data_IF_474228084237
#
_entry.id   IF_474228084237
#
_cell.length_a   1.000
_cell.length_b   1.000
_cell.length_c   1.000
_cell.angle_alpha   90.00
_cell.angle_beta   90.00
_cell.angle_gamma   90.00
#
_symmetry.space_group_name_H-M   'P 1'
#
loop_
_entity.id
_entity.type
_entity.pdbx_description
1 polymer ?
#
# COMPACT_ATOMS: atom_id res chain seq x y z
N UNK A 1 -7.76 -21.96 -0.03
CA UNK A 1 -6.56 -21.47 0.63
C UNK A 1 -5.56 -22.54 0.66
N UNK A 2 -4.42 -22.71 -0.08
CA UNK A 2 -3.33 -23.83 -0.27
C UNK A 2 -1.70 -22.99 0.15
N UNK A 3 -0.93 -23.70 1.32
CA UNK A 3 -0.03 -22.90 1.79
C UNK A 3 1.68 -24.44 1.35
N UNK A 4 2.58 -23.91 0.78
CA UNK A 4 3.81 -24.05 0.68
C UNK A 4 4.56 -23.73 1.79
N UNK A 5 5.07 -24.74 2.19
CA UNK A 5 5.90 -24.05 3.55
C UNK A 5 7.58 -24.50 3.65
N UNK A 6 7.73 -24.90 1.50
CA UNK A 6 9.40 -24.71 1.49
C UNK A 6 10.04 -23.80 2.38
N UNK A 7 11.27 -24.06 2.28
CA UNK A 7 12.39 -23.22 2.02
C UNK A 7 12.42 -21.40 3.05
N UNK A 8 11.60 -22.05 3.94
CA UNK A 8 11.73 -21.15 5.35
C UNK A 8 12.53 -21.45 5.87
N UNK A 9 13.13 -20.10 6.63
CA UNK A 9 14.67 -20.27 6.99
C UNK A 9 15.01 -19.91 8.30
N UNK A 10 15.74 -21.01 9.43
CA UNK A 10 15.27 -21.62 10.65
C UNK A 10 14.85 -20.08 11.64
N UNK A 11 15.46 -18.92 11.56
CA UNK A 11 15.60 -17.56 12.03
C UNK A 11 13.88 -16.67 11.89
N UNK A 12 13.13 -18.20 10.41
CA UNK A 12 11.29 -16.81 10.10
C UNK A 12 10.62 -17.71 10.63
N UNK A 13 11.06 -19.10 11.57
CA UNK A 13 10.33 -19.94 11.76
C UNK A 13 8.70 -19.36 12.47
N UNK A 14 9.48 -18.55 13.26
CA UNK A 14 8.37 -18.22 14.43
C UNK A 14 7.28 -17.28 13.89
N UNK A 15 8.37 -16.10 13.10
CA UNK A 15 7.05 -15.09 11.92
C UNK A 15 6.50 -16.34 11.60
N UNK A 16 6.85 -16.95 10.30
CA UNK A 16 6.30 -17.90 9.34
C UNK A 16 4.68 -18.38 10.21
N UNK A 17 5.06 -19.07 10.87
CA UNK A 17 4.28 -19.98 12.02
C UNK A 17 2.84 -18.53 12.24
N UNK A 18 3.44 -17.46 12.62
CA UNK A 18 2.15 -16.30 13.05
C UNK A 18 1.71 -15.95 11.46
N UNK A 19 2.48 -15.63 10.60
CA UNK A 19 1.73 -15.31 9.18
C UNK A 19 0.55 -16.68 8.81
N UNK A 20 0.99 -17.69 8.98
CA UNK A 20 0.45 -19.05 8.58
C UNK A 20 -0.72 -19.50 9.61
N UNK A 21 -0.99 -19.53 10.77
CA UNK A 21 -1.71 -19.38 11.62
C UNK A 21 -3.11 -18.24 11.65
N UNK A 22 -2.27 -16.70 11.27
CA UNK A 22 -3.55 -15.54 11.10
C UNK A 22 -3.96 -15.89 10.21
N UNK A 23 -3.62 -16.40 8.73
CA UNK A 23 -4.42 -17.21 7.56
C UNK A 23 -5.26 -17.86 7.71
N UNK A 24 -4.93 -18.88 8.55
CA UNK A 24 -5.58 -20.40 8.64
C UNK A 24 -7.26 -19.61 9.94
N UNK A 25 -6.47 -19.06 10.36
CA UNK A 25 -8.06 -18.23 11.40
C UNK A 25 -9.07 -17.48 10.28
N UNK A 26 -8.82 -17.57 8.49
CA UNK A 26 -9.43 -16.62 8.28
C UNK A 26 -9.25 -15.04 7.95
N UNK A 27 -8.08 -14.66 8.53
CA UNK A 27 -7.73 -13.34 8.21
C UNK A 27 -6.97 -13.19 6.48
N UNK A 28 -7.51 -12.23 5.96
CA UNK A 28 -6.55 -11.72 4.76
C UNK A 28 -5.85 -10.80 4.58
N UNK A 29 -5.93 -9.87 5.88
CA UNK A 29 -5.64 -8.24 5.52
C UNK A 29 -4.26 -8.43 6.64
N UNK A 30 -2.98 -8.24 6.50
CA UNK A 30 -1.76 -8.22 7.47
C UNK A 30 -1.28 -6.38 7.39
N UNK A 31 -1.23 -6.44 8.53
CA UNK A 31 -1.02 -4.77 8.68
C UNK A 31 -1.35 -3.85 8.94
N UNK A 32 -1.00 -2.54 9.22
CA UNK A 32 -2.03 -2.04 9.92
C UNK A 32 -2.38 -0.66 8.96
N UNK A 33 -3.26 -0.07 7.98
CA UNK A 33 -3.50 1.25 6.45
C UNK A 33 -3.02 2.00 7.72
N UNK A 34 -1.92 2.44 7.05
CA UNK A 34 -1.83 3.86 7.27
C UNK A 34 -0.91 4.23 8.19
N UNK A 35 -0.15 3.23 8.75
CA UNK A 35 0.78 3.19 10.34
C UNK A 35 2.23 3.96 9.65
N UNK A 36 2.54 3.97 8.46
CA UNK A 36 3.51 4.85 8.11
C UNK A 36 3.06 6.22 8.35
N UNK A 37 1.95 6.15 6.92
CA UNK A 37 1.66 7.93 7.44
C UNK A 37 1.83 8.74 8.77
N UNK A 38 0.80 7.54 9.70
CA UNK A 38 0.59 8.23 10.95
C UNK A 38 1.66 8.38 12.17
N UNK A 39 2.94 7.65 11.40
CA UNK A 39 4.33 8.07 11.98
C UNK A 39 4.72 9.28 11.45
N UNK A 40 4.48 9.75 10.45
CA UNK A 40 4.80 10.90 9.76
C UNK A 40 4.15 11.80 10.13
N UNK A 41 2.48 11.88 10.15
CA UNK A 41 1.88 12.58 10.93
C UNK A 41 2.29 12.75 12.37
N UNK A 42 2.53 12.04 13.38
CA UNK A 42 2.77 12.68 14.82
C UNK A 42 3.98 13.12 14.72
N UNK A 43 5.27 13.15 13.69
CA UNK A 43 6.51 14.01 13.52
C UNK A 43 5.95 14.81 12.81
N UNK A 44 5.30 15.77 12.29
CA UNK A 44 4.25 17.11 12.04
C UNK A 44 3.75 17.20 13.24
N UNK A 45 2.62 16.64 13.66
CA UNK A 45 2.19 17.65 15.09
C UNK A 45 3.28 17.99 16.16
N UNK A 46 4.25 16.96 16.17
CA UNK A 46 5.22 17.27 17.37
C UNK A 46 6.05 18.39 16.75
N UNK A 47 6.14 18.90 15.57
CA UNK A 47 7.78 19.66 15.11
C UNK A 47 6.34 21.27 14.94
N UNK A 48 4.47 20.86 14.94
CA UNK A 48 3.79 22.18 15.03
C UNK A 48 3.77 22.70 16.23
N UNK A 49 3.61 21.53 17.60
CA UNK A 49 4.07 21.87 18.90
C UNK A 49 5.00 22.10 19.62
N UNK A 50 6.31 22.06 19.12
CA UNK A 50 7.35 22.65 19.58
C UNK A 50 8.36 23.97 18.94
N UNK A 51 7.45 24.52 17.77
CA UNK A 51 7.82 25.89 17.23
C UNK A 51 7.69 26.82 18.62
N UNK A 52 8.21 27.39 19.18
CA UNK A 52 8.15 28.89 19.49
C UNK A 52 8.54 29.86 18.17
N UNK A 53 7.62 30.62 17.46
CA UNK A 53 7.24 30.96 16.73
C UNK A 53 7.88 32.70 16.81
N UNK A 54 8.31 33.35 16.03
CA UNK A 54 8.56 35.03 15.84
C UNK A 54 7.28 35.19 15.12
N UNK A 55 6.58 35.96 15.13
CA UNK A 55 5.45 36.77 14.77
C UNK A 55 5.36 36.97 13.15
N UNK A 56 6.92 37.39 12.72
CA UNK A 56 6.73 36.84 10.76
C UNK A 56 7.35 36.15 10.28
N UNK A 57 7.57 34.50 11.32
CA UNK A 57 7.76 33.24 10.27
C UNK A 57 6.33 32.75 10.68
N UNK A 58 5.67 33.14 10.93
CA UNK A 58 4.26 32.63 11.44
C UNK A 58 3.09 32.49 10.21
N UNK A 59 3.26 33.20 9.69
CA UNK A 59 2.56 33.37 8.12
C UNK A 59 2.93 32.42 7.00
N UNK A 60 4.12 32.05 6.81
CA UNK A 60 4.15 31.52 5.53
C UNK A 60 4.85 29.92 5.80
N UNK A 61 5.44 29.95 6.87
CA UNK A 61 5.84 28.25 7.38
C UNK A 61 4.54 27.07 8.05
N UNK A 62 3.96 28.07 8.74
CA UNK A 62 2.33 27.80 9.45
C UNK A 62 1.50 26.91 8.48
N UNK A 63 1.62 27.95 6.88
CA UNK A 63 0.38 27.29 6.19
C UNK A 63 1.06 26.20 5.61
N UNK A 64 2.50 25.83 5.01
CA UNK A 64 2.86 24.75 4.66
C UNK A 64 3.05 23.70 5.88
N UNK A 65 3.25 24.18 6.49
CA UNK A 65 3.13 22.56 7.92
C UNK A 65 1.60 21.85 8.05
N UNK A 66 0.56 22.64 7.78
CA UNK A 66 -0.50 22.72 8.35
C UNK A 66 -1.13 21.99 6.69
N UNK A 67 -0.53 22.25 5.76
CA UNK A 67 -1.15 21.41 4.83
C UNK A 67 -0.12 20.37 4.41
N UNK A 68 0.75 20.58 4.90
CA UNK A 68 1.55 18.65 4.92
C UNK A 68 0.90 18.21 5.83
N UNK A 69 -0.14 18.55 7.56
CA UNK A 69 -0.70 17.79 8.05
C UNK A 69 -1.92 17.10 7.02
N UNK A 70 -2.46 18.23 6.90
CA UNK A 70 -4.19 17.93 6.23
C UNK A 70 -3.73 16.80 4.71
N UNK A 71 -2.90 17.00 4.27
CA UNK A 71 -2.18 16.05 3.30
C UNK A 71 -1.98 14.19 3.90
N UNK A 72 -1.40 14.27 4.72
CA UNK A 72 -1.24 13.47 5.36
C UNK A 72 -2.23 12.55 5.69
N UNK A 73 -3.29 13.37 6.63
CA UNK A 73 -4.76 12.80 7.27
C UNK A 73 -5.34 12.26 5.87
N UNK A 74 -5.47 13.29 4.85
CA UNK A 74 -5.97 12.35 3.74
C UNK A 74 -5.41 10.86 2.95
N UNK A 75 -3.85 11.29 2.90
CA UNK A 75 -3.13 9.79 2.75
C UNK A 75 -3.77 8.89 3.77
N UNK A 76 -3.81 8.93 5.05
CA UNK A 76 -4.17 7.97 5.98
C UNK A 76 -5.94 7.35 5.62
N UNK A 77 -6.81 8.18 5.45
CA UNK A 77 -7.94 8.04 4.97
C UNK A 77 -8.08 6.64 3.58
N UNK A 78 -7.13 7.63 2.77
CA UNK A 78 -6.92 6.60 1.90
C UNK A 78 -7.14 5.22 1.59
N UNK A 79 -5.33 4.93 2.36
CA UNK A 79 -5.43 3.78 2.73
C UNK A 79 -6.30 2.81 3.31
N UNK A 80 -6.70 3.38 3.94
CA UNK A 80 -7.87 2.81 5.09
C UNK A 80 -9.25 2.44 4.20
N UNK A 81 -9.49 3.24 3.69
CA UNK A 81 -10.45 3.35 2.24
C UNK A 81 -10.25 2.20 1.56
N UNK A 82 -9.07 2.21 1.29
CA UNK A 82 -8.41 0.89 0.13
C UNK A 82 -8.39 -0.78 0.91
N UNK A 83 -8.03 -0.69 2.00
CA UNK A 83 -7.72 -1.88 2.36
C UNK A 83 -9.14 -2.58 3.16
N UNK A 84 -10.11 -1.38 3.43
CA UNK A 84 -11.29 -1.85 4.06
C UNK A 84 -12.06 -2.65 2.94
N UNK A 85 -11.74 -1.85 1.65
CA UNK A 85 -12.57 -2.23 0.10
C UNK A 85 -12.31 -3.72 -0.17
N UNK A 86 -10.68 -3.59 0.39
CA UNK A 86 -10.10 -5.07 -0.43
C UNK A 86 -10.82 -6.01 0.20
N UNK A 87 -11.07 -6.09 1.69
CA UNK A 87 -11.42 -7.06 2.75
C UNK A 87 -12.77 -7.40 2.77
N UNK A 88 -13.37 -6.40 2.13
CA UNK A 88 -14.60 -6.23 1.58
C UNK A 88 -15.24 -7.38 0.89
N UNK A 89 -14.29 -6.99 -0.19
CA UNK A 89 -14.29 -8.05 -1.47
C UNK A 89 -13.37 -9.21 -1.20
N UNK A 90 -12.87 -9.73 -0.90
CA UNK A 90 -12.06 -10.82 -0.29
C UNK A 90 -13.25 -11.73 0.39
N UNK A 91 -14.18 -10.88 0.92
CA UNK A 91 -14.91 -11.70 2.01
C UNK A 91 -16.14 -12.37 1.31
N UNK A 92 -16.38 -11.41 0.48
CA UNK A 92 -17.73 -12.02 -0.42
C UNK A 92 -17.83 -12.04 -1.86
N UNK A 93 -16.27 -12.43 -2.48
CA UNK A 93 -16.14 -12.55 -3.80
C UNK A 93 -15.65 -14.05 -3.82
N UNK A 94 -15.90 -14.94 -3.83
CA UNK A 94 -15.19 -16.30 -4.21
C UNK A 94 -14.37 -16.94 -5.38
N UNK A 95 -14.41 -15.72 -6.33
CA UNK A 95 -13.16 -15.91 -7.04
C UNK A 95 -11.54 -15.29 -6.52
N UNK A 96 -11.80 -14.64 -5.43
CA UNK A 96 -10.86 -13.36 -4.85
C UNK A 96 -10.19 -14.94 -3.62
N UNK A 97 -10.66 -15.92 -3.59
CA UNK A 97 -10.35 -16.75 -2.18
C UNK A 97 -8.91 -17.23 -2.60
N UNK A 98 -7.81 -17.00 -1.60
CA UNK A 98 -6.54 -17.28 -1.58
C UNK A 98 -5.77 -15.44 -1.96
N UNK A 99 -6.43 -14.42 -2.00
CA UNK A 99 -5.67 -13.40 -2.11
C UNK A 99 -5.70 -12.48 -0.83
N UNK A 100 -4.36 -11.95 -0.47
CA UNK A 100 -3.77 -11.57 0.91
C UNK A 100 -3.40 -10.41 0.70
N UNK A 101 -3.34 -9.31 1.62
CA UNK A 101 -3.04 -8.39 1.05
C UNK A 101 -2.30 -7.80 2.46
N UNK A 102 -0.85 -7.59 2.00
CA UNK A 102 -0.34 -6.86 3.08
C UNK A 102 -0.56 -5.03 3.21
N UNK A 103 -0.42 -4.42 4.34
CA UNK A 103 -0.93 -3.14 4.34
C UNK A 103 0.52 -2.47 4.96
N UNK A 104 0.81 -0.86 4.71
CA UNK A 104 1.98 -0.37 5.25
C UNK A 104 2.81 -0.96 5.29
N UNK A 105 4.05 -0.77 4.11
CA UNK A 105 5.18 -1.98 3.92
C UNK A 105 6.32 -1.07 3.48
N UNK A 106 7.29 -1.15 4.69
CA UNK A 106 8.26 -0.35 4.27
C UNK A 106 9.82 -1.15 4.37
N UNK A 107 10.70 -1.12 3.17
CA UNK A 107 11.67 -2.08 3.52
C UNK A 107 12.87 -1.73 3.41
N UNK A 108 14.18 -1.57 4.02
CA UNK A 108 15.21 -1.44 4.41
C UNK A 108 16.07 -2.27 3.77
N UNK A 109 16.99 -1.83 2.98
CA UNK A 109 17.96 -2.79 2.26
C UNK A 109 19.04 -2.72 3.06
N UNK A 110 19.10 -1.80 3.94
CA UNK A 110 20.83 -1.92 4.84
C UNK A 110 21.81 -0.99 4.18
N UNK A 111 21.64 -1.00 3.11
CA UNK A 111 22.71 0.20 2.51
C UNK A 111 23.19 1.71 3.46
N UNK A 112 23.99 1.35 3.83
CA UNK A 112 24.29 2.75 4.37
C UNK A 112 24.58 3.72 3.92
N UNK A 113 24.30 4.13 2.82
CA UNK A 113 24.02 5.49 2.20
C UNK A 113 22.88 6.20 1.75
N UNK A 114 21.27 5.38 2.17
CA UNK A 114 20.59 5.22 2.18
C UNK A 114 19.97 5.77 3.32
N UNK A 115 20.01 6.68 4.38
CA UNK A 115 20.14 6.55 5.86
C UNK A 115 18.61 7.19 5.34
N UNK A 116 18.08 8.50 4.31
CA UNK A 116 16.85 9.09 4.73
C UNK A 116 15.75 8.68 3.74
N UNK A 117 15.71 7.49 3.10
CA UNK A 117 14.76 7.13 1.82
C UNK A 117 14.06 5.80 2.49
N UNK A 118 13.52 5.42 3.24
CA UNK A 118 13.06 4.09 3.19
C UNK A 118 11.76 4.28 2.35
N UNK A 119 11.29 3.41 0.91
CA UNK A 119 10.64 3.71 0.38
C UNK A 119 9.26 2.75 0.97
N UNK A 120 8.38 3.17 1.03
CA UNK A 120 6.80 2.69 1.56
C UNK A 120 6.12 2.22 0.59
N UNK A 121 4.96 1.14 0.57
CA UNK A 121 4.29 0.63 -0.06
C UNK A 121 2.71 0.71 0.48
N UNK A 122 1.88 0.76 0.20
CA UNK A 122 0.64 1.77 0.60
C UNK A 122 0.13 0.13 0.96
N UNK A 123 -0.36 -0.54 0.00
CA UNK A 123 -0.58 -2.10 -0.23
C UNK A 123 -0.13 -2.43 -1.39
N UNK A 124 0.03 -4.14 -0.83
CA UNK A 124 0.43 -5.30 -1.69
C UNK A 124 -0.09 -6.46 -1.26
N UNK A 125 -0.63 -6.95 -3.07
CA UNK A 125 -1.65 -8.21 -2.55
C UNK A 125 -0.61 -9.46 -3.20
N UNK A 126 -1.16 -10.41 -2.55
CA UNK A 126 -0.13 -11.91 -3.50
C UNK A 126 -1.63 -12.62 -3.52
N UNK A 127 -1.23 -13.36 -4.80
CA UNK A 127 -2.06 -14.35 -5.11
C UNK A 127 -1.19 -15.44 -5.66
N UNK A 128 -0.77 -16.63 -5.06
CA UNK A 128 0.21 -17.82 -5.54
C UNK A 128 1.41 -16.78 -5.55
N UNK A 129 1.96 -17.19 -6.42
CA UNK A 129 3.38 -16.12 -6.69
C UNK A 129 3.36 -15.11 -7.41
N UNK A 130 2.05 -14.55 -7.42
CA UNK A 130 2.25 -13.24 -8.10
C UNK A 130 2.27 -12.05 -6.99
N UNK A 131 2.77 -10.56 -7.43
CA UNK A 131 2.05 -9.49 -6.44
C UNK A 131 1.44 -8.60 -7.44
N UNK A 132 0.87 -8.24 -6.68
CA UNK A 132 0.53 -6.29 -7.63
C UNK A 132 0.21 -5.38 -6.33
N UNK A 133 1.16 -4.29 -6.78
CA UNK A 133 1.18 -3.11 -5.63
C UNK A 133 0.38 -2.19 -5.99
N UNK A 134 -0.39 -1.52 -5.01
CA UNK A 134 -1.08 -0.39 -5.16
C UNK A 134 -1.36 0.43 -4.41
N UNK A 135 -0.98 1.68 -5.26
CA UNK A 135 -0.52 2.92 -4.26
C UNK A 135 -2.07 3.60 -4.22
N UNK A 136 -2.65 4.10 -2.64
CA UNK A 136 -3.64 4.58 -2.98
C UNK A 136 -3.23 6.37 -2.74
N UNK A 137 -4.07 6.75 -3.48
CA UNK A 137 -4.39 7.80 -3.81
C UNK A 137 -6.07 8.84 -3.56
N UNK A 138 -5.64 9.53 -2.42
CA UNK A 138 -6.94 10.17 -1.62
C UNK A 138 -7.07 11.85 -2.00
N UNK A 139 -7.18 12.06 -3.73
CA UNK A 139 -7.36 13.24 -4.33
C UNK A 139 -8.09 14.09 -4.19
N UNK A 140 -8.47 15.31 -3.80
CA UNK A 140 -10.10 15.91 -4.49
C UNK A 140 -9.81 15.62 -5.50
N UNK A 141 -10.67 15.61 -6.04
CA UNK A 141 -11.72 15.59 -7.44
C UNK A 141 -12.55 16.30 -7.64
N UNK A 142 -13.18 16.97 -9.00
CA UNK A 142 -14.09 17.57 -9.45
C UNK A 142 -15.05 16.43 -10.13
N UNK A 143 -16.29 16.33 -10.59
CA UNK A 143 -17.18 15.43 -11.01
C UNK A 143 -16.56 15.54 -12.56
N UNK A 144 -16.65 14.38 -13.04
CA UNK A 144 -15.85 14.29 -14.64
C UNK A 144 -14.51 14.43 -14.99
N UNK A 145 -13.64 14.75 -13.73
CA UNK A 145 -12.46 15.50 -14.08
C UNK A 145 -11.75 14.48 -14.77
N UNK A 146 -11.04 14.84 -16.15
CA UNK A 146 -10.55 14.04 -16.69
C UNK A 146 -8.91 13.44 -16.16
N UNK A 147 -8.82 12.83 -15.50
CA UNK A 147 -7.16 12.38 -15.02
C UNK A 147 -6.11 11.77 -15.92
N UNK A 148 -4.52 11.13 -15.72
CA UNK A 148 -3.53 10.60 -16.57
C UNK A 148 -2.33 10.73 -15.77
N UNK A 149 -1.52 9.69 -15.84
CA UNK A 149 -0.49 9.70 -15.46
C UNK A 149 0.65 10.25 -16.39
N UNK A 150 1.23 11.08 -16.07
CA UNK A 150 2.56 11.70 -17.19
C UNK A 150 3.59 11.47 -15.90
N UNK A 151 5.04 11.17 -16.56
CA UNK A 151 5.81 10.03 -15.69
C UNK A 151 5.73 10.06 -14.55
N UNK A 152 6.02 10.62 -13.35
CA UNK A 152 5.97 10.25 -12.03
C UNK A 152 4.84 10.76 -10.97
N UNK A 153 3.75 11.62 -12.02
CA UNK A 153 2.83 12.41 -11.86
C UNK A 153 1.02 12.05 -12.17
N UNK A 154 0.27 11.97 -11.76
CA UNK A 154 -1.50 11.79 -11.57
C UNK A 154 -1.35 13.71 -12.25
N UNK A 155 -2.06 14.16 -13.02
CA UNK A 155 -2.41 15.20 -13.64
C UNK A 155 -4.10 15.32 -13.93
N UNK A 156 -4.25 16.50 -13.63
CA UNK A 156 -5.69 16.60 -14.58
C UNK A 156 -5.47 17.42 -15.74
N UNK A 157 -5.45 16.86 -16.86
CA UNK A 157 -5.20 16.08 -18.75
C UNK A 157 -5.89 17.23 -18.68
N UNK A 158 -6.84 17.97 -18.77
CA UNK A 158 -7.68 19.59 -19.45
C UNK A 158 -6.54 20.01 -19.44
N UNK A 159 -5.75 20.33 -18.33
CA UNK A 159 -5.02 21.59 -18.00
C UNK A 159 -3.78 21.13 -17.62
N UNK A 160 -3.26 20.17 -17.61
CA UNK A 160 -1.93 19.45 -17.58
C UNK A 160 -1.61 19.98 -15.88
N UNK A 161 -2.47 20.15 -14.92
CA UNK A 161 -1.56 20.64 -13.97
C UNK A 161 -1.47 19.26 -12.96
N UNK A 162 -0.33 19.31 -12.57
CA UNK A 162 -0.12 18.10 -11.46
C UNK A 162 -0.50 17.79 -10.38
N UNK A 163 -1.30 17.13 -10.07
CA UNK A 163 -2.31 16.81 -8.79
C UNK A 163 -1.51 16.07 -7.63
N UNK A 164 -0.99 15.06 -7.69
CA UNK A 164 -0.11 13.87 -7.01
C UNK A 164 1.18 13.16 -7.70
N UNK A 165 2.41 13.17 -6.92
CA UNK A 165 3.44 12.01 -7.15
C UNK A 165 3.09 10.63 -6.91
N UNK A 166 3.35 9.56 -7.63
CA UNK A 166 3.16 8.32 -7.89
C UNK A 166 4.81 7.56 -7.98
N UNK A 167 4.75 6.96 -6.68
CA UNK A 167 5.53 5.96 -6.30
C UNK A 167 5.22 4.80 -6.29
N UNK A 168 5.25 3.93 -7.66
CA UNK A 168 5.00 2.59 -7.75
C UNK A 168 6.55 1.56 -7.27
N UNK A 169 6.31 1.00 -6.35
CA UNK A 169 7.51 0.40 -5.71
C UNK A 169 7.55 -1.10 -6.22
N UNK A 170 7.09 -1.22 -7.41
CA UNK A 170 7.29 -2.74 -8.22
C UNK A 170 8.64 -3.08 -8.32
N UNK A 171 9.65 -2.18 -8.58
CA UNK A 171 10.85 -2.26 -8.68
C UNK A 171 11.53 -3.14 -7.30
N UNK A 172 11.15 -2.70 -6.15
CA UNK A 172 11.52 -2.85 -4.77
C UNK A 172 11.13 -4.11 -4.52
N UNK A 173 9.76 -4.70 -4.69
CA UNK A 173 9.44 -5.88 -4.43
C UNK A 173 9.77 -6.94 -5.59
N UNK A 174 10.39 -6.67 -6.92
CA UNK A 174 11.17 -7.61 -7.67
C UNK A 174 12.79 -7.64 -7.13
N UNK A 175 12.98 -6.78 -6.26
CA UNK A 175 14.49 -6.82 -6.17
C UNK A 175 14.51 -8.08 -4.75
N UNK A 176 13.78 -7.04 -3.67
CA UNK A 176 13.16 -8.57 -2.84
C UNK A 176 13.45 -9.55 -2.75
N UNK A 177 12.07 -10.32 -3.85
CA UNK A 177 11.85 -11.69 -4.23
C UNK A 177 13.13 -12.29 -4.48
N UNK A 178 14.02 -11.54 -5.73
CA UNK A 178 15.13 -11.64 -6.42
C UNK A 178 16.12 -12.21 -5.07
N UNK A 179 16.28 -11.13 -4.80
CA UNK A 179 17.97 -11.09 -2.98
C UNK A 179 17.50 -12.83 -2.23
N UNK A 180 15.93 -12.60 -1.88
CA UNK A 180 15.50 -14.41 -1.16
C UNK A 180 15.50 -14.98 -2.07
N UNK A 181 15.97 -15.12 -3.38
CA UNK A 181 15.58 -15.85 -4.26
C UNK A 181 14.31 -17.13 -4.16
N UNK A 182 13.23 -16.45 -4.24
CA UNK A 182 11.60 -16.24 -4.53
C UNK A 182 11.15 -16.33 -5.74
N UNK A 183 10.68 -17.35 -6.16
CA UNK A 183 10.08 -17.34 -7.61
C UNK A 183 9.03 -16.46 -7.59
N UNK A 184 8.99 -15.78 -8.33
CA UNK A 184 8.11 -14.73 -9.00
C UNK A 184 7.22 -14.99 -9.99
N UNK A 185 6.26 -14.67 -10.74
CA UNK A 185 5.23 -15.26 -11.50
C UNK A 185 4.74 -13.95 -12.34
N UNK A 186 4.17 -12.97 -11.27
CA UNK A 186 4.46 -11.55 -12.24
C UNK A 186 4.30 -10.73 -10.85
N UNK A 187 4.73 -8.88 -11.29
CA UNK A 187 4.49 -8.04 -10.41
C UNK A 187 4.10 -7.10 -11.49
N UNK A 188 2.88 -6.90 -10.67
CA UNK A 188 1.98 -5.70 -11.77
C UNK A 188 1.89 -4.54 -10.82
N UNK A 189 1.89 -2.89 -11.04
CA UNK A 189 1.39 -1.76 -10.06
C UNK A 189 0.26 -1.02 -10.77
N UNK A 190 -0.84 -0.73 -9.47
CA UNK A 190 -1.89 0.02 -10.14
C UNK A 190 -1.61 1.73 -8.95
N UNK A 191 -1.86 2.57 -9.20
CA UNK A 191 -2.09 3.72 -8.47
C UNK A 191 -3.85 3.75 -8.39
N UNK A 192 -4.59 3.63 -6.86
CA UNK A 192 -5.79 3.69 -7.46
C UNK A 192 -6.12 4.67 -6.37
N UNK A 193 -7.29 5.84 -7.20
CA UNK A 193 -7.99 6.53 -6.91
C UNK A 193 -8.70 6.23 -5.94
N UNK A 194 -8.99 6.87 -4.91
CA UNK A 194 -10.01 6.38 -3.59
C UNK A 194 -10.98 7.05 -3.44
N UNK A 195 -11.17 8.19 -3.81
CA UNK A 195 -12.21 8.91 -3.87
C UNK A 195 -13.80 8.60 -3.88
N UNK A 196 -14.63 9.42 -4.00
CA UNK A 196 -16.31 9.03 -3.77
C UNK A 196 -16.44 9.13 -5.08
N UNK A 197 -15.83 11.08 -5.47
CA UNK A 197 -16.03 10.71 -7.40
C UNK A 197 -15.98 10.30 -8.43
N UNK A 198 -16.79 10.40 -8.94
CA UNK A 198 -16.63 9.78 -10.70
C UNK A 198 -15.76 10.71 -11.46
N UNK A 199 -14.79 10.13 -11.60
CA UNK A 199 -13.78 10.07 -13.11
C UNK A 199 -13.30 10.01 -13.86
N UNK A 200 -12.47 10.33 -14.70
CA UNK A 200 -12.93 9.59 -16.17
C UNK A 200 -10.83 9.47 -16.08
N UNK A 201 -10.47 8.55 -16.24
CA UNK A 201 -9.00 8.22 -16.71
C UNK A 201 -8.52 8.03 -18.03
N UNK A 202 -7.71 8.75 -18.05
CA UNK A 202 -7.09 8.40 -19.70
C UNK A 202 -6.05 6.99 -19.85
N UNK A 203 -6.13 6.31 -20.42
CA UNK A 203 -6.21 5.06 -20.58
C UNK A 203 -4.72 4.76 -21.82
N UNK A 204 -4.23 5.85 -22.40
CA UNK A 204 -3.17 5.97 -23.84
C UNK A 204 -2.01 5.58 -23.24
N UNK A 205 -1.76 4.63 -24.12
CA UNK A 205 0.13 3.83 -23.75
C UNK A 205 1.27 5.39 -23.70
N UNK A 206 0.27 6.42 -24.70
CA UNK A 206 1.36 7.60 -25.22
C UNK A 206 1.67 8.33 -23.75
N UNK A 207 0.68 8.33 -22.76
CA UNK A 207 0.63 8.85 -21.69
C UNK A 207 0.97 8.30 -20.44
N UNK A 208 1.78 6.83 -20.42
CA UNK A 208 2.49 6.06 -19.16
C UNK A 208 3.69 5.87 -20.21
N UNK A 209 4.82 6.43 -19.22
CA UNK A 209 5.79 6.63 -18.92
C UNK A 209 6.51 5.00 -18.08
N UNK A 210 5.60 5.24 -17.09
CA UNK A 210 5.74 3.72 -16.20
C UNK A 210 4.90 3.11 -16.38
N UNK A 211 5.47 1.44 -16.04
CA UNK A 211 4.38 0.40 -15.76
C UNK A 211 3.16 0.45 -15.03
N UNK A 212 3.10 1.44 -14.09
CA UNK A 212 1.80 1.58 -13.39
C UNK A 212 0.53 2.03 -14.15
N UNK A 213 -0.68 1.47 -13.82
CA UNK A 213 -2.00 2.39 -14.24
C UNK A 213 -2.44 2.70 -13.42
N UNK A 214 -3.30 4.41 -13.65
CA UNK A 214 -4.26 4.44 -12.67
C UNK A 214 -5.43 3.80 -12.78
N UNK A 215 -6.08 3.69 -12.06
CA UNK A 215 -7.56 2.79 -11.92
C UNK A 215 -8.31 4.06 -10.45
N UNK A 216 -9.47 4.07 -10.96
CA UNK A 216 -10.80 4.49 -9.94
C UNK A 216 -11.15 2.84 -9.37
N UNK A 217 -11.41 3.35 -7.88
CA UNK A 217 -11.60 2.36 -6.70
C UNK A 217 -12.91 1.59 -7.35
N UNK A 218 -13.87 1.97 -7.88
CA UNK A 218 -14.77 1.58 -8.16
C UNK A 218 -14.09 0.22 -9.32
N UNK A 219 -13.61 0.41 -10.07
CA UNK A 219 -12.51 -0.46 -11.07
C UNK A 219 -12.32 -1.46 -10.60
N UNK A 220 -11.98 -1.60 -9.15
CA UNK A 220 -10.78 -2.23 -8.40
C UNK A 220 -11.23 -3.57 -8.69
N UNK A 221 -12.40 -4.00 -8.45
CA UNK A 221 -12.71 -5.96 -8.21
C UNK A 221 -13.13 -5.81 -9.75
N UNK A 222 -13.13 -5.32 -10.95
CA UNK A 222 -12.98 -5.99 -12.06
C UNK A 222 -11.81 -6.03 -12.58
N UNK A 223 -11.01 -5.36 -11.73
CA UNK A 223 -9.03 -5.70 -11.88
C UNK A 223 -8.38 -6.94 -11.80
N UNK A 224 -8.90 -6.57 -10.12
CA UNK A 224 -8.67 -7.84 -9.42
C UNK A 224 -8.82 -9.48 -9.52
N UNK A 225 -10.13 -9.70 -10.32
CA UNK A 225 -10.93 -10.48 -10.90
C UNK A 225 -10.24 -11.15 -12.04
N UNK A 226 -9.87 -10.13 -13.01
CA UNK A 226 -9.02 -10.36 -14.40
C UNK A 226 -7.55 -10.63 -13.97
N UNK A 227 -6.90 -9.81 -13.00
CA UNK A 227 -5.23 -10.54 -12.25
C UNK A 227 -5.53 -11.96 -12.10
N UNK A 228 -6.39 -12.27 -11.18
CA UNK A 228 -6.01 -13.85 -10.45
C UNK A 228 -6.47 -14.67 -11.68
N UNK A 229 -7.13 -14.42 -12.76
CA UNK A 229 -8.01 -15.43 -13.36
C UNK A 229 -7.01 -16.30 -13.98
N UNK A 230 -6.63 -17.47 -13.94
CA UNK A 230 -6.20 -18.54 -14.71
C UNK A 230 -4.84 -18.39 -13.79
N UNK A 231 -4.42 -17.84 -12.81
CA UNK A 231 -3.41 -18.01 -12.14
C UNK A 231 -3.47 -19.33 -10.98
N UNK A 232 -2.84 -20.00 -10.42
CA UNK A 232 -2.56 -20.78 -9.54
C UNK A 232 -2.87 -19.86 -7.93
N UNK A 233 -3.49 -20.17 -7.20
CA UNK A 233 -3.56 -19.80 -5.46
C UNK A 233 -2.73 -20.67 -4.66
N UNK A 234 -2.07 -21.22 -5.13
CA UNK A 234 -1.19 -21.72 -3.80
C UNK A 234 -0.07 -20.57 -3.81
N UNK A 235 -0.04 -20.29 -2.22
CA UNK A 235 0.40 -19.25 -1.43
C UNK A 235 1.61 -20.05 -1.02
N UNK A 236 3.02 -19.11 -1.38
CA UNK A 236 4.57 -19.30 -0.68
C UNK A 236 4.11 -18.61 0.81
N UNK A 237 4.64 -20.09 1.66
CA UNK A 237 5.09 -18.95 3.15
C UNK A 237 5.72 -18.50 2.87
N UNK A 238 6.85 -18.68 2.51
CA UNK A 238 8.03 -18.21 2.59
C UNK A 238 7.99 -16.59 1.58
N UNK A 239 7.75 -16.27 0.72
CA UNK A 239 6.97 -15.13 0.09
C UNK A 239 6.27 -14.38 0.82
N UNK A 240 5.48 -14.84 1.35
CA UNK A 240 4.19 -14.26 2.79
C UNK A 240 5.07 -13.67 3.97
N UNK A 241 6.36 -14.65 4.34
CA UNK A 241 7.01 -14.29 5.59
C UNK A 241 7.72 -12.87 5.03
N UNK A 242 8.69 -13.03 3.93
CA UNK A 242 9.72 -12.12 3.53
C UNK A 242 9.21 -10.56 3.31
N UNK A 243 7.53 -10.83 2.69
CA UNK A 243 6.96 -9.47 2.99
C UNK A 243 6.79 -8.72 4.67
N UNK A 244 6.38 -10.21 4.86
CA UNK A 244 5.64 -9.80 6.49
C UNK A 244 6.58 -9.15 7.36
N UNK A 245 7.64 -9.25 7.11
CA UNK A 245 9.36 -8.60 7.72
C UNK A 245 9.40 -7.17 7.44
N UNK A 246 8.73 -6.88 6.08
CA UNK A 246 8.45 -5.14 5.57
C UNK A 246 7.72 -4.57 6.32
N UNK A 247 6.79 -5.00 7.66
CA UNK A 247 5.41 -4.44 7.73
C UNK A 247 6.58 -2.94 9.07
N UNK A 248 6.15 -1.95 8.93
CA UNK A 248 6.53 -1.23 9.42
C UNK A 248 6.25 -1.83 11.20
N UNK A 249 7.16 -1.51 11.91
CA UNK A 249 7.15 -1.89 13.48
C UNK A 249 6.83 -0.70 13.97
N UNK A 250 5.51 -0.87 14.44
CA UNK A 250 5.83 0.07 15.99
C UNK A 250 6.85 -0.01 16.61
N UNK A 251 8.08 0.85 17.32
CA UNK A 251 8.90 0.14 17.55
C UNK A 251 7.85 -0.51 19.38
N UNK A 252 9.24 -1.55 19.30
CA UNK A 252 8.47 -2.19 20.40
C UNK A 252 7.33 -3.70 20.52
N UNK A 253 7.48 -4.43 19.92
CA UNK A 253 6.55 -5.79 20.02
C UNK A 253 5.80 -6.19 18.73
N UNK A 254 6.36 -6.72 18.06
CA UNK A 254 5.29 -7.78 16.99
C UNK A 254 4.56 -8.72 18.01
N UNK A 255 3.53 -8.06 18.84
CA UNK A 255 2.06 -8.79 18.88
C UNK A 255 1.54 -8.54 18.06
N UNK A 256 0.94 -9.50 16.88
CA UNK A 256 0.20 -9.23 15.99
C UNK A 256 -1.34 -9.50 17.31
N UNK A 257 -1.49 -8.25 17.85
CA UNK A 257 -2.93 -8.23 18.52
C UNK A 257 -4.18 -8.64 17.91
N UNK A 258 -4.10 -9.82 18.14
CA UNK A 258 -5.95 -10.23 16.94
C UNK A 258 -7.06 -9.51 17.69
N UNK A 259 -6.89 -8.97 19.43
CA UNK A 259 -7.73 -8.54 19.81
C UNK A 259 -7.94 -6.86 18.98
N UNK A 260 -6.95 -5.89 18.40
CA UNK A 260 -6.57 -4.71 17.80
C UNK A 260 -7.33 -4.54 16.66
N UNK A 261 -7.24 -5.85 15.69
CA UNK A 261 -7.65 -6.02 14.54
C UNK A 261 -9.41 -6.41 14.88
N UNK A 262 -9.81 -6.97 15.51
CA UNK A 262 -11.53 -7.26 16.18
C UNK A 262 -11.90 -6.05 16.48
N UNK A 263 -11.37 -4.84 17.09
CA UNK A 263 -11.97 -3.52 17.95
C UNK A 263 -12.03 -2.69 16.49
N UNK A 264 -11.09 -2.64 15.52
CA UNK A 264 -11.03 -2.00 14.62
C UNK A 264 -12.06 -2.47 13.67
N UNK A 265 -12.25 -3.85 13.48
CA UNK A 265 -13.40 -3.89 12.38
C UNK A 265 -14.76 -4.81 13.12
N UNK A 266 -14.87 -4.66 14.39
CA UNK A 266 -16.21 -4.78 14.75
C UNK A 266 -16.60 -5.92 14.89
N UNK A 267 -15.50 -7.48 14.77
CA UNK A 267 -15.81 -8.86 14.35
C UNK A 267 -15.65 -9.45 15.77
#
# INVERSE_FOLDING_TARGET
MILNQDGIEPEDRELAINVRNYLLAGNRVIGDPGEGLRQTLATLEERRNSQNFSITDWVVKDSHLETQIQLTKAGIEGEIKLCDYLATLIKYDDKLDGLVVFASLAYNFGEENDKDYIPDTDTLLVYGNHILVVDAKNIKTKPEQLIAIMGPMLVDADNLKELIEVHPSTHIWKRVMDEHKIPLGSIDGYVCIVNDTQIEIIRDDAWYSCQTKPIHVSELKGVLEKWVSGKDNTLSLKMLTEIAKAQIKKEKDISFNVNDIKRQFGI
#
